data_IF_610129938534
#
_entry.id   IF_610129938534
#
_cell.length_a   1.000
_cell.length_b   1.000
_cell.length_c   1.000
_cell.angle_alpha   90.00
_cell.angle_beta   90.00
_cell.angle_gamma   90.00
#
_symmetry.space_group_name_H-M   'P 1'
#
loop_
_entity.id
_entity.type
_entity.pdbx_description
1 polymer ?
#
# COMPACT_ATOMS: atom_id res chain seq x y z
N UNK A 1 -0.83 1.47 21.10
CA UNK A 1 0.34 1.67 20.64
C UNK A 1 1.18 3.02 20.55
N UNK A 2 2.07 2.67 21.20
CA UNK A 2 2.97 4.19 21.60
C UNK A 2 2.73 5.29 20.96
N UNK A 3 2.68 6.17 21.40
CA UNK A 3 2.60 7.83 20.89
C UNK A 3 3.17 8.44 19.82
N UNK A 4 4.62 7.99 19.25
CA UNK A 4 5.27 8.72 18.58
C UNK A 4 5.84 8.03 17.19
N UNK A 5 5.11 7.04 17.03
CA UNK A 5 5.85 6.72 15.30
C UNK A 5 4.31 7.65 14.22
N UNK A 6 5.23 8.46 13.29
CA UNK A 6 4.50 8.89 12.01
C UNK A 6 3.74 8.19 11.62
N UNK A 7 2.45 8.20 11.68
CA UNK A 7 1.62 7.41 10.34
C UNK A 7 2.76 7.46 9.22
N UNK A 8 2.70 6.74 8.52
CA UNK A 8 4.05 6.62 6.74
C UNK A 8 2.96 6.16 6.43
N UNK A 9 1.64 5.79 5.97
CA UNK A 9 0.62 5.20 5.73
C UNK A 9 0.09 6.40 4.91
N UNK A 10 0.26 7.12 4.28
CA UNK A 10 -0.84 7.67 3.32
C UNK A 10 -1.43 7.18 2.27
N UNK A 11 -2.85 7.08 2.24
CA UNK A 11 -3.52 6.48 0.99
C UNK A 11 -3.35 5.46 0.21
N UNK A 12 -1.95 4.54 0.23
CA UNK A 12 -1.82 3.63 -0.40
C UNK A 12 -0.24 2.59 0.11
N UNK A 13 -0.66 1.58 0.06
CA UNK A 13 0.32 0.44 0.27
C UNK A 13 0.49 -0.83 -0.15
N UNK A 14 1.39 -1.11 -0.87
CA UNK A 14 1.64 -2.22 -1.45
C UNK A 14 3.06 -2.76 -0.56
N UNK A 15 2.45 -4.71 -0.23
CA UNK A 15 3.18 -5.24 0.19
C UNK A 15 3.68 -6.67 -0.78
N UNK A 16 4.77 -6.79 -0.81
CA UNK A 16 5.14 -7.67 -1.88
C UNK A 16 6.11 -9.19 -0.95
N UNK A 17 5.55 -9.80 -0.79
CA UNK A 17 6.32 -11.13 -0.46
C UNK A 17 7.28 -11.72 -1.06
N UNK A 18 8.33 -11.96 -0.62
CA UNK A 18 9.78 -12.30 -1.10
C UNK A 18 9.83 -13.83 -0.50
N UNK A 19 10.69 -14.43 -1.20
CA UNK A 19 11.35 -15.80 -0.79
C UNK A 19 12.87 -15.48 -1.07
N UNK A 20 13.63 -14.38 -1.93
CA UNK A 20 14.85 -13.79 -2.00
C UNK A 20 14.81 -12.05 -2.33
N UNK A 21 15.97 -11.99 -1.46
CA UNK A 21 15.88 -10.29 -1.37
C UNK A 21 15.72 -9.80 -2.90
N UNK A 22 14.86 -8.40 -3.10
CA UNK A 22 14.60 -7.94 -3.85
C UNK A 22 15.28 -6.43 -3.95
N UNK A 23 16.08 -6.17 -4.69
CA UNK A 23 16.82 -5.03 -5.32
C UNK A 23 15.64 -3.84 -5.21
N UNK A 24 15.89 -2.63 -4.66
CA UNK A 24 15.26 -1.80 -4.40
C UNK A 24 14.69 -1.11 -6.29
N UNK A 25 15.64 -1.55 -6.73
CA UNK A 25 15.69 -1.24 -8.32
C UNK A 25 14.78 -2.05 -9.21
N UNK A 26 14.79 -3.28 -8.86
CA UNK A 26 13.63 -4.57 -9.34
C UNK A 26 12.52 -4.63 -9.09
N UNK A 27 11.75 -3.73 -7.19
CA UNK A 27 11.00 -3.44 -6.48
C UNK A 27 10.17 -2.12 -7.67
N UNK A 28 10.92 -0.59 -7.90
CA UNK A 28 10.84 0.37 -8.56
C UNK A 28 9.90 0.17 -10.10
N UNK A 29 11.17 -0.67 -10.90
CA UNK A 29 10.61 -1.35 -12.02
C UNK A 29 9.59 -1.97 -11.89
N UNK A 30 9.10 -2.69 -10.92
CA UNK A 30 7.57 -3.79 -10.98
C UNK A 30 6.38 -2.82 -11.10
N UNK A 31 6.78 -1.64 -10.66
CA UNK A 31 5.70 -0.43 -10.14
C UNK A 31 5.63 0.58 -10.88
N UNK A 32 6.60 0.00 -12.02
CA UNK A 32 6.64 1.13 -13.16
C UNK A 32 7.20 2.74 -12.56
N UNK A 33 8.12 2.66 -11.61
CA UNK A 33 9.19 3.74 -11.25
C UNK A 33 10.54 3.99 -11.04
N UNK A 34 11.26 3.34 -12.38
CA UNK A 34 12.38 3.25 -12.77
C UNK A 34 13.51 4.51 -12.62
N UNK A 35 12.64 6.19 -12.50
CA UNK A 35 12.36 6.94 -12.78
C UNK A 35 13.09 7.59 -11.70
N UNK A 36 12.76 7.18 -10.31
CA UNK A 36 12.72 7.35 -9.25
C UNK A 36 14.47 7.10 -8.84
N UNK A 37 14.70 8.35 -7.83
CA UNK A 37 16.43 8.52 -7.38
C UNK A 37 16.38 8.11 -5.92
N UNK A 38 16.96 7.41 -5.37
CA UNK A 38 17.18 7.16 -4.09
C UNK A 38 17.78 8.59 -2.97
N UNK A 39 17.11 9.29 -2.50
CA UNK A 39 17.47 10.72 -2.03
C UNK A 39 17.59 10.63 -0.40
N UNK A 40 17.85 9.34 0.38
CA UNK A 40 18.21 9.11 1.35
C UNK A 40 17.20 8.29 2.34
N UNK A 41 17.48 8.09 4.21
CA UNK A 41 16.50 7.59 4.58
C UNK A 41 15.52 8.53 5.39
N UNK A 42 14.68 7.73 5.92
CA UNK A 42 13.46 9.21 6.31
C UNK A 42 13.16 9.75 7.73
N UNK A 43 14.57 9.24 8.49
CA UNK A 43 14.66 9.70 9.45
C UNK A 43 15.58 11.03 9.03
N UNK A 44 16.31 11.42 8.18
CA UNK A 44 17.13 12.46 8.04
C UNK A 44 15.85 13.15 6.75
N UNK A 45 15.34 12.47 6.20
CA UNK A 45 14.89 13.31 5.07
C UNK A 45 13.15 13.32 4.44
N UNK A 46 12.48 12.73 5.23
CA UNK A 46 11.19 12.26 5.69
C UNK A 46 10.30 13.37 5.40
N UNK A 47 10.63 14.76 6.28
CA UNK A 47 10.39 15.95 6.27
C UNK A 47 10.28 17.15 5.17
N UNK A 48 11.22 16.68 4.65
CA UNK A 48 12.24 17.23 3.52
C UNK A 48 11.29 17.49 2.18
N UNK A 49 11.09 15.94 1.89
CA UNK A 49 10.01 15.14 1.12
C UNK A 49 8.88 14.51 1.06
N UNK A 50 8.04 14.71 2.02
CA UNK A 50 6.57 14.82 2.56
C UNK A 50 5.77 15.37 1.97
N UNK A 51 5.81 16.80 1.08
CA UNK A 51 5.44 17.07 0.40
C UNK A 51 5.72 17.21 -1.13
N UNK A 52 7.04 16.49 -1.76
CA UNK A 52 6.92 16.27 -3.02
C UNK A 52 6.93 14.95 -3.49
N UNK A 53 6.71 14.77 -4.69
CA UNK A 53 6.47 13.34 -5.19
C UNK A 53 7.50 12.47 -4.73
N UNK A 54 7.07 11.48 -4.04
CA UNK A 54 8.10 10.40 -3.41
C UNK A 54 7.63 9.34 -2.67
N UNK A 55 7.90 7.84 -2.97
CA UNK A 55 7.75 6.80 -1.98
C UNK A 55 8.69 6.10 -1.18
N UNK A 56 8.23 5.61 -0.30
CA UNK A 56 9.09 4.94 0.72
C UNK A 56 8.90 3.61 0.43
N UNK A 57 10.33 2.66 0.56
CA UNK A 57 11.01 1.50 0.62
C UNK A 57 11.51 0.78 1.86
N UNK A 58 10.86 -0.38 2.08
CA UNK A 58 11.42 -0.68 3.43
C UNK A 58 11.09 -2.53 4.14
N UNK A 59 12.10 -3.24 4.66
CA UNK A 59 11.97 -4.47 4.72
C UNK A 59 11.67 -4.84 5.74
N UNK A 60 10.49 -5.63 6.24
CA UNK A 60 10.16 -6.41 7.62
C UNK A 60 9.73 -7.54 7.27
N UNK A 61 10.54 -8.50 7.71
CA UNK A 61 10.86 -10.18 7.74
C UNK A 61 10.97 -10.38 6.46
N UNK A 62 9.85 -10.92 5.95
CA UNK A 62 9.80 -11.60 4.10
C UNK A 62 8.99 -10.69 3.63
N UNK A 63 8.46 -9.55 3.93
CA UNK A 63 7.65 -8.23 2.89
C UNK A 63 8.10 -7.01 2.97
N UNK A 64 8.51 -6.97 1.73
CA UNK A 64 9.10 -5.70 1.01
C UNK A 64 7.94 -4.92 0.93
N UNK A 65 7.88 -3.68 1.63
CA UNK A 65 6.90 -2.60 1.26
C UNK A 65 7.34 -1.27 1.12
N UNK A 66 6.20 -0.91 -0.17
CA UNK A 66 5.80 -0.08 -1.08
C UNK A 66 4.93 1.13 -0.19
N UNK A 67 5.27 2.48 0.41
CA UNK A 67 4.57 3.27 1.10
C UNK A 67 4.35 4.95 -0.19
N UNK A 68 3.48 4.67 -0.03
CA UNK A 68 3.02 6.10 -0.28
C UNK A 68 3.31 7.17 0.85
N UNK A 69 3.02 8.50 0.30
CA UNK A 69 3.40 9.61 0.73
C UNK A 69 2.51 10.79 0.92
N UNK A 70 2.32 11.56 2.00
CA UNK A 70 1.28 12.47 1.85
C UNK A 70 0.82 13.26 0.08
N UNK A 71 1.61 13.27 -0.65
CA UNK A 71 1.35 13.67 -2.10
C UNK A 71 0.68 12.42 -2.96
N UNK A 72 0.41 11.33 -2.31
CA UNK A 72 -0.61 10.29 -2.95
C UNK A 72 -0.14 9.90 -4.21
N UNK A 73 0.85 9.52 -4.87
CA UNK A 73 1.62 9.55 -5.83
C UNK A 73 1.38 8.07 -7.01
N UNK A 74 1.34 7.12 -5.38
CA UNK A 74 1.21 5.68 -5.68
C UNK A 74 -0.69 5.84 -6.27
N UNK A 75 -1.53 6.55 -5.35
CA UNK A 75 -2.31 6.81 -5.27
C UNK A 75 -3.03 7.24 -6.79
N UNK A 76 -3.07 8.41 -7.03
CA UNK A 76 -2.74 9.69 -8.13
C UNK A 76 -2.59 8.50 -9.62
N UNK A 77 -1.17 7.96 -9.38
CA UNK A 77 -0.48 7.05 -10.81
C UNK A 77 -2.21 6.47 -11.28
N UNK A 78 -2.39 5.88 -10.08
CA UNK A 78 -3.19 4.78 -10.00
C UNK A 78 -4.67 4.98 -10.59
N UNK A 79 -5.10 6.26 -9.88
CA UNK A 79 -6.61 6.84 -10.24
C UNK A 79 -6.86 7.18 -11.50
N UNK A 80 -6.00 7.36 -12.28
CA UNK A 80 -6.29 8.26 -13.19
C UNK A 80 -6.25 7.54 -14.62
N UNK A 81 -6.74 5.81 -14.54
CA UNK A 81 -7.42 5.50 -15.50
C UNK A 81 -8.61 5.39 -14.91
N UNK A 82 -9.56 5.74 -15.46
CA UNK A 82 -11.14 6.06 -15.27
C UNK A 82 -11.87 4.40 -14.88
N UNK A 83 -11.38 3.42 -14.98
CA UNK A 83 -12.01 2.21 -15.60
C UNK A 83 -11.54 0.57 -14.26
N UNK A 84 -10.03 0.90 -13.81
CA UNK A 84 -10.13 -0.27 -13.45
C UNK A 84 -8.52 -0.21 -12.34
N UNK A 85 -8.09 0.96 -11.71
CA UNK A 85 -6.96 0.79 -11.71
C UNK A 85 -6.26 0.81 -10.01
N UNK A 86 -5.74 0.33 -9.83
CA UNK A 86 -5.44 0.03 -8.06
C UNK A 86 -4.72 -1.72 -7.97
N UNK A 87 -6.10 -2.41 -8.41
CA UNK A 87 -5.86 -4.04 -8.68
C UNK A 87 -4.75 -4.46 -9.93
N UNK A 88 -4.75 -3.63 -10.56
CA UNK A 88 -3.92 -4.14 -12.04
C UNK A 88 -1.94 -3.96 -11.93
N UNK A 89 -2.17 -3.32 -10.69
CA UNK A 89 -0.53 -3.03 -10.25
C UNK A 89 -0.12 -4.24 -9.85
N UNK A 90 -1.00 -4.73 -8.83
CA UNK A 90 -0.98 -5.20 -7.33
C UNK A 90 -1.23 -6.92 -8.57
N UNK A 91 -1.72 -6.85 -9.37
CA UNK A 91 -2.59 -8.18 -10.26
C UNK A 91 -1.02 -8.85 -10.65
N UNK A 92 -0.75 -7.64 -11.81
CA UNK A 92 1.33 -7.73 -12.49
C UNK A 92 1.98 -8.11 -11.76
N UNK A 93 2.16 -7.63 -10.43
CA UNK A 93 3.23 -7.81 -9.63
C UNK A 93 3.15 -9.25 -8.69
N UNK A 94 1.61 -10.12 -8.60
CA UNK A 94 0.66 -10.97 -7.98
C UNK A 94 0.93 -11.97 -8.90
N UNK A 95 1.26 -12.23 -10.55
CA UNK A 95 1.90 -13.04 -11.69
C UNK A 95 3.02 -13.97 -10.73
N UNK A 96 3.41 -12.78 -10.45
CA UNK A 96 5.05 -12.95 -9.89
C UNK A 96 5.32 -13.54 -8.11
N UNK A 97 5.07 -13.20 -7.48
CA UNK A 97 4.82 -12.60 -5.92
C UNK A 97 3.50 -13.03 -5.18
N UNK A 98 3.79 -13.14 -3.68
CA UNK A 98 1.99 -13.17 -3.32
C UNK A 98 2.18 -11.58 -2.64
N UNK A 99 1.25 -10.67 -2.83
CA UNK A 99 1.10 -9.66 -2.71
C UNK A 99 -0.16 -9.19 -1.96
N UNK A 100 0.13 -7.90 -1.03
CA UNK A 100 -0.85 -7.35 -0.25
C UNK A 100 -1.03 -5.77 -1.05
N UNK A 101 -2.19 -5.34 -1.16
CA UNK A 101 -2.64 -3.90 -1.32
C UNK A 101 -3.75 -3.42 -0.72
N UNK A 102 -3.39 -2.22 -0.21
CA UNK A 102 -4.00 -1.73 0.94
C UNK A 102 -4.02 -0.31 0.60
N UNK A 103 -5.24 0.36 0.32
CA UNK A 103 -5.28 1.60 -0.21
C UNK A 103 -6.61 2.29 0.92
N UNK A 104 -6.56 3.67 1.20
CA UNK A 104 -7.56 4.91 1.13
C UNK A 104 -7.53 6.02 0.74
N UNK A 105 -8.59 6.47 0.26
CA UNK A 105 -8.76 7.65 0.06
C UNK A 105 -9.46 8.51 0.78
N UNK A 106 -8.32 9.63 0.80
CA UNK A 106 -8.74 10.97 1.82
C UNK A 106 -10.01 12.06 1.43
N UNK A 107 -10.16 11.66 0.05
CA UNK A 107 -10.89 12.79 -0.23
C UNK A 107 -12.51 12.26 -0.23
N UNK A 108 -12.60 11.14 -0.72
CA UNK A 108 -14.03 10.19 -1.23
C UNK A 108 -13.86 9.77 -0.08
N UNK A 109 -13.48 9.17 0.90
CA UNK A 109 -13.28 8.25 1.89
C UNK A 109 -13.26 6.84 1.47
N UNK A 110 -13.07 6.67 0.27
CA UNK A 110 -12.99 4.91 -0.33
C UNK A 110 -11.70 4.03 0.23
N UNK A 111 -12.05 3.34 0.53
CA UNK A 111 -10.81 2.26 1.32
C UNK A 111 -10.95 0.88 0.62
N UNK A 112 -10.20 0.03 1.01
CA UNK A 112 -10.30 -1.41 0.73
C UNK A 112 -8.73 -2.08 0.33
N UNK A 113 -9.01 -3.04 -0.08
CA UNK A 113 -7.26 -4.28 -0.07
C UNK A 113 -8.23 -5.20 -1.09
N UNK A 114 -6.33 -5.85 -1.56
CA UNK A 114 -6.66 -6.79 -2.56
C UNK A 114 -5.46 -7.97 -1.77
N UNK A 115 -5.49 -9.09 -2.00
CA UNK A 115 -4.49 -10.16 -2.02
C UNK A 115 -4.36 -11.20 -3.05
N UNK A 116 -3.29 -10.96 -3.63
CA UNK A 116 -3.13 -12.10 -4.55
C UNK A 116 -1.77 -13.34 -3.87
N UNK A 117 -2.24 -14.39 -4.21
CA UNK A 117 -1.27 -15.64 -3.79
C UNK A 117 -1.17 -16.23 -5.19
N UNK A 118 -0.07 -17.50 -5.23
CA UNK A 118 -0.06 -17.72 -6.97
C UNK A 118 -0.21 -17.51 -8.03
N UNK A 119 -0.43 -16.43 -7.99
CA UNK A 119 -0.39 -15.99 -9.62
C UNK A 119 -2.18 -15.54 -9.72
N UNK A 120 -2.79 -15.56 -8.30
CA UNK A 120 -4.55 -15.40 -8.24
C UNK A 120 -4.99 -14.57 -7.49
N UNK A 121 -5.94 -13.60 -7.54
CA UNK A 121 -6.95 -12.93 -6.70
C UNK A 121 -7.30 -13.84 -5.98
N UNK A 122 -6.85 -14.15 -4.29
CA UNK A 122 -7.49 -14.55 -3.10
C UNK A 122 -8.57 -14.09 -2.70
N UNK A 123 -8.48 -12.64 -2.36
CA UNK A 123 -9.48 -11.47 -1.89
C UNK A 123 -9.52 -10.38 -2.40
N UNK A 124 -10.44 -10.04 -2.26
CA UNK A 124 -10.50 -8.15 -3.05
C UNK A 124 -11.78 -8.10 -1.90
N UNK A 125 -12.00 -6.66 -1.18
CA UNK A 125 -12.53 -6.09 -0.35
C UNK A 125 -12.26 -4.27 -0.83
N UNK A 126 -13.51 -4.10 -1.28
CA UNK A 126 -13.32 -2.66 -1.82
C UNK A 126 -14.78 -2.15 -1.17
N UNK A 127 -14.89 -0.70 -0.56
CA UNK A 127 -16.08 0.26 -0.18
C UNK A 127 -15.56 1.56 -0.57
N UNK A 128 -16.99 2.02 -1.47
CA UNK A 128 -16.65 3.53 -1.91
C UNK A 128 -17.70 3.97 -1.70
N UNK A 129 -17.74 5.48 -1.28
CA UNK A 129 -18.61 6.30 -0.85
C UNK A 129 -18.55 7.76 -1.21
N UNK A 130 -20.52 8.43 -1.82
CA UNK A 130 -19.81 9.66 -2.22
C UNK A 130 -20.37 10.77 -0.65
N UNK A 131 -19.71 11.55 -0.61
CA UNK A 131 -19.57 12.66 0.67
C UNK A 131 -19.74 12.10 1.47
N UNK A 132 -18.88 10.73 1.98
CA UNK A 132 -19.37 10.39 3.46
C UNK A 132 -20.79 9.82 3.89
N UNK A 133 -21.94 9.81 2.88
CA UNK A 133 -23.25 9.68 3.34
C UNK A 133 -23.55 8.36 2.52
N UNK A 134 -23.11 7.90 1.20
CA UNK A 134 -23.66 7.27 0.84
C UNK A 134 -22.83 6.39 0.08
N UNK A 135 -22.96 4.99 -0.01
CA UNK A 135 -22.32 3.76 -0.12
C UNK A 135 -22.34 3.34 -2.09
N UNK A 136 -21.92 3.86 -2.97
CA UNK A 136 -21.81 3.82 -3.77
C UNK A 136 -21.64 2.05 -4.44
N UNK A 137 -20.32 1.79 -3.99
CA UNK A 137 -19.84 0.18 -4.33
C UNK A 137 -19.71 -0.37 -3.30
N UNK A 138 -19.45 -1.49 -3.53
CA UNK A 138 -18.78 -2.55 -2.16
C UNK A 138 -18.66 -3.62 -3.29
N UNK A 139 -17.29 -4.40 -3.32
CA UNK A 139 -16.49 -5.24 -4.00
C UNK A 139 -16.71 -6.59 -2.66
N UNK A 140 -17.21 -7.40 -2.64
CA UNK A 140 -16.48 -8.70 -1.35
C UNK A 140 -16.42 -9.64 -2.33
N UNK A 141 -14.93 -10.09 -3.00
CA UNK A 141 -14.99 -11.42 -3.47
C UNK A 141 -13.40 -12.17 -2.94
N UNK A 142 -13.76 -13.42 -2.71
CA UNK A 142 -12.91 -14.27 -2.25
C UNK A 142 -13.27 -14.75 -0.57
N UNK A 143 -12.52 -15.58 0.01
CA UNK A 143 -12.46 -16.40 1.16
C UNK A 143 -11.92 -15.10 2.45
N UNK A 144 -12.41 -14.79 3.48
CA UNK A 144 -11.69 -13.96 3.73
C UNK A 144 -10.40 -14.38 4.58
N UNK A 145 -10.18 -13.57 4.44
CA UNK A 145 -8.55 -13.44 5.45
C UNK A 145 -9.07 -13.78 6.92
N UNK A 146 -7.71 -14.43 7.53
CA UNK A 146 -7.80 -13.95 8.90
C UNK A 146 -7.83 -12.65 9.57
N UNK A 147 -8.68 -12.08 10.41
CA UNK A 147 -8.46 -10.74 11.09
C UNK A 147 -9.92 -9.87 10.64
N UNK A 148 -9.87 -10.10 9.13
CA UNK A 148 -11.12 -9.80 8.94
C UNK A 148 -12.51 -9.59 9.83
N UNK A 149 -13.18 -8.74 10.29
CA UNK A 149 -14.01 -9.20 11.14
C UNK A 149 -15.09 -8.40 10.25
N UNK A 150 -16.60 -8.41 10.86
CA UNK A 150 -17.62 -7.38 10.28
C UNK A 150 -17.57 -6.49 10.91
N UNK A 151 -16.98 -5.37 9.98
CA UNK A 151 -16.96 -3.93 10.03
C UNK A 151 -18.11 -3.42 9.52
N UNK A 152 -18.64 -2.52 10.35
CA UNK A 152 -19.77 -1.80 9.68
C UNK A 152 -18.86 -0.43 9.05
N UNK A 153 -17.81 -0.12 9.92
CA UNK A 153 -17.23 0.85 8.81
C UNK A 153 -15.61 0.44 8.82
N UNK A 154 -15.19 -0.05 8.02
CA UNK A 154 -13.99 -0.35 7.69
C UNK A 154 -12.88 0.67 7.18
N UNK A 155 -12.05 0.90 7.75
CA UNK A 155 -10.84 2.38 7.82
C UNK A 155 -9.26 1.45 7.36
N UNK A 156 -8.31 2.76 7.47
CA UNK A 156 -7.53 2.36 7.02
C UNK A 156 -6.45 1.36 8.25
N UNK A 157 -6.75 1.66 9.20
CA UNK A 157 -6.31 1.31 11.09
C UNK A 157 -7.20 -0.25 10.86
N UNK A 158 -8.63 -1.06 10.03
CA UNK A 158 -9.00 -1.99 10.05
C UNK A 158 -8.52 -3.01 8.86
N UNK A 159 -8.18 -2.07 7.53
CA UNK A 159 -7.17 -2.72 6.72
C UNK A 159 -5.94 -3.08 7.10
N UNK A 160 -5.09 -2.40 8.16
CA UNK A 160 -3.55 -2.88 8.47
C UNK A 160 -4.08 -3.43 9.20
N UNK A 161 -4.85 -4.11 9.97
CA UNK A 161 -5.13 -5.56 10.88
C UNK A 161 -5.20 -6.39 10.41
N UNK A 162 -5.92 -6.47 9.09
CA UNK A 162 -5.93 -7.23 7.83
C UNK A 162 -4.69 -7.92 7.31
N UNK A 163 -3.62 -7.17 7.20
CA UNK A 163 -2.42 -6.94 6.52
C UNK A 163 -1.51 -7.71 8.00
N UNK A 164 -1.78 -7.23 9.03
CA UNK A 164 -0.94 -7.79 10.11
C UNK A 164 -1.16 -9.30 10.69
N UNK A 165 -2.61 -9.55 10.45
CA UNK A 165 -3.14 -10.87 10.96
C UNK A 165 -2.00 -12.19 9.90
N UNK A 166 -1.81 -11.76 8.43
CA UNK A 166 -1.42 -12.48 7.36
C UNK A 166 0.06 -11.98 7.34
N UNK A 167 0.40 -11.85 8.68
CA UNK A 167 2.11 -12.09 8.71
C UNK A 167 2.74 -10.63 8.29
N UNK A 168 2.44 -9.40 7.67
CA UNK A 168 2.64 -8.08 7.21
C UNK A 168 3.21 -6.93 8.92
N UNK A 169 4.46 -7.03 9.28
CA UNK A 169 4.80 -6.24 9.98
C UNK A 169 4.70 -4.68 9.84
N UNK A 170 4.23 -3.97 10.14
CA UNK A 170 3.60 -2.51 10.11
C UNK A 170 4.48 -1.47 11.13
N UNK A 171 5.12 -2.29 12.15
CA UNK A 171 6.51 -1.46 12.74
C UNK A 171 7.39 -1.07 12.49
N UNK A 172 7.41 0.06 11.70
CA UNK A 172 8.39 0.57 10.97
C UNK A 172 9.48 1.19 11.85
N UNK A 173 11.07 1.11 11.32
CA UNK A 173 12.39 1.51 11.76
C UNK A 173 12.55 3.06 11.05
N UNK A 174 12.32 4.31 11.33
CA UNK A 174 12.93 5.55 10.23
C UNK A 174 13.94 5.35 9.69
N UNK A 175 15.75 4.35 10.71
CA UNK A 175 16.75 4.73 9.80
C UNK A 175 16.76 3.65 9.15
N UNK A 176 15.85 2.93 8.94
CA UNK A 176 15.73 1.77 7.52
C UNK A 176 14.76 2.24 6.48
N UNK A 177 14.23 3.14 6.47
CA UNK A 177 13.41 3.49 5.31
C UNK A 177 14.03 4.24 4.80
N UNK A 178 13.50 3.46 2.96
CA UNK A 178 14.65 4.35 2.13
C UNK A 178 13.38 5.33 1.12
N UNK A 179 14.23 6.82 0.80
CA UNK A 179 13.09 7.22 0.36
C UNK A 179 13.35 7.40 -1.22
N UNK A 180 12.52 7.53 -2.08
CA UNK A 180 12.84 8.19 -3.60
C UNK A 180 11.82 8.80 -4.18
N UNK A 181 12.62 9.70 -4.66
CA UNK A 181 12.22 10.55 -5.35
C UNK A 181 12.05 10.70 -6.92
N UNK A 182 11.50 11.21 -7.77
CA UNK A 182 11.25 11.51 -8.83
C UNK A 182 12.35 13.24 -9.21
N UNK A 183 13.26 12.84 -9.80
CA UNK A 183 14.25 14.48 -10.32
C UNK A 183 13.64 15.46 -11.14
#
# INVERSE_FOLDING_TARGET
MSKNQPSLFYGYALFIKQSTALTDLQVLKSISLEDYKYVGLANESYLKYDKKKSICLTECKNWVHVLDNKANNLWQRHQYSKDQLNVDVAAQIGRHYEVFVAYQDHATNDFGFAYYRKGKLKRKYSVAWVDYEKLIDFENYGSKLPGEKNANTPSMPYVLHVAQSIGIDIRYNLNRIRVYAKR
#
